data_IF_159316282710
#
_entry.id   IF_159316282710
#
_cell.length_a   1.000
_cell.length_b   1.000
_cell.length_c   1.000
_cell.angle_alpha   90.00
_cell.angle_beta   90.00
_cell.angle_gamma   90.00
#
_symmetry.space_group_name_H-M   'P 1'
#
loop_
_entity.id
_entity.type
_entity.pdbx_description
1 polymer ?
#
# COMPACT_ATOMS: atom_id res chain seq x y z
N UNK A 1 12.10 -56.00 -16.90
CA UNK A 1 11.06 -55.38 -16.05
C UNK A 1 10.94 -53.82 -15.76
N UNK A 2 9.76 -53.41 -16.75
CA UNK A 2 9.29 -51.94 -16.23
C UNK A 2 8.62 -52.13 -15.04
N UNK A 3 9.58 -50.76 -14.07
CA UNK A 3 8.57 -50.56 -13.13
C UNK A 3 7.31 -49.68 -13.40
N UNK A 4 5.99 -50.14 -13.55
CA UNK A 4 5.51 -48.60 -13.49
C UNK A 4 5.08 -47.96 -12.21
N UNK A 5 5.83 -46.59 -12.26
CA UNK A 5 5.51 -46.10 -10.85
C UNK A 5 3.84 -45.68 -11.10
N UNK A 6 3.55 -46.12 -10.17
CA UNK A 6 1.81 -46.02 -9.69
C UNK A 6 1.70 -43.73 -10.04
N UNK A 7 0.90 -43.55 -10.92
CA UNK A 7 0.27 -42.30 -11.10
C UNK A 7 -0.22 -42.48 -10.21
N UNK A 8 0.06 -41.69 -8.85
CA UNK A 8 -0.87 -41.22 -7.98
C UNK A 8 -1.23 -40.29 -7.71
N UNK A 9 -2.64 -39.51 -8.75
CA UNK A 9 -3.22 -38.42 -7.93
C UNK A 9 -3.01 -37.97 -6.85
N UNK A 10 -2.22 -37.03 -6.43
CA UNK A 10 -2.22 -36.52 -5.04
C UNK A 10 -2.97 -36.26 -3.70
N UNK A 11 -4.28 -35.77 -5.07
CA UNK A 11 -6.14 -35.64 -4.26
C UNK A 11 -6.97 -36.60 -4.62
N UNK A 12 -7.55 -37.22 -3.97
CA UNK A 12 -8.55 -37.73 -4.16
C UNK A 12 -9.93 -37.22 -3.73
N UNK A 13 -10.74 -36.42 -4.92
CA UNK A 13 -11.62 -35.39 -4.17
C UNK A 13 -12.52 -35.74 -3.44
N UNK A 14 -12.79 -35.11 -2.62
CA UNK A 14 -14.53 -35.35 -1.45
C UNK A 14 -15.11 -36.34 -2.57
N UNK A 15 -15.66 -37.53 -1.72
CA UNK A 15 -16.52 -38.30 -1.74
C UNK A 15 -17.93 -37.39 -2.12
N UNK A 16 -19.37 -38.39 -2.96
CA UNK A 16 -20.85 -37.60 -2.39
C UNK A 16 -20.70 -37.88 -1.43
N UNK A 17 -20.29 -38.19 -0.20
CA UNK A 17 -20.76 -38.81 1.34
C UNK A 17 -19.90 -38.12 1.94
N UNK A 18 -18.76 -37.96 2.02
CA UNK A 18 -17.68 -37.96 3.10
C UNK A 18 -16.27 -37.08 2.39
N UNK A 19 -15.98 -36.33 3.73
CA UNK A 19 -14.02 -35.68 3.16
C UNK A 19 -13.52 -34.57 3.91
N UNK A 20 -12.36 -33.99 3.92
CA UNK A 20 -12.03 -33.02 3.84
C UNK A 20 -11.98 -31.64 3.15
N UNK A 21 -11.84 -30.86 3.49
CA UNK A 21 -11.17 -29.94 2.34
C UNK A 21 -10.26 -29.13 3.57
N UNK A 22 -9.22 -28.69 3.29
CA UNK A 22 -8.21 -27.56 3.61
C UNK A 22 -8.50 -26.18 2.26
N UNK A 23 -8.90 -25.29 2.92
CA UNK A 23 -9.34 -24.25 2.08
C UNK A 23 -8.12 -22.63 2.89
N UNK A 24 -8.07 -22.40 1.92
CA UNK A 24 -7.07 -21.21 2.33
C UNK A 24 -8.23 -19.55 1.72
N UNK A 25 -8.30 -18.94 2.81
CA UNK A 25 -9.13 -17.67 2.33
C UNK A 25 -8.04 -16.32 1.99
N UNK A 26 -6.72 -16.58 1.52
CA UNK A 26 -6.21 -15.55 0.78
C UNK A 26 -5.98 -14.47 1.73
N UNK A 27 -6.27 -13.15 1.82
CA UNK A 27 -5.74 -12.07 2.06
C UNK A 27 -6.74 -11.22 2.91
N UNK A 28 -8.03 -10.95 2.39
CA UNK A 28 -9.13 -10.36 2.67
C UNK A 28 -10.41 -11.17 2.70
N UNK A 29 -11.38 -10.71 3.39
CA UNK A 29 -12.94 -11.46 3.36
C UNK A 29 -13.27 -11.92 1.79
N UNK A 30 -12.81 -10.79 1.07
CA UNK A 30 -13.39 -11.57 -0.35
C UNK A 30 -12.41 -12.50 -1.39
N UNK A 31 -11.43 -12.89 -0.55
CA UNK A 31 -10.22 -13.66 -1.51
C UNK A 31 -10.75 -14.69 -1.81
N UNK A 32 -11.83 -15.42 -1.18
CA UNK A 32 -11.88 -16.99 -1.44
C UNK A 32 -11.84 -17.36 -2.88
N UNK A 33 -11.51 -18.09 -3.12
CA UNK A 33 -11.37 -18.40 -4.99
C UNK A 33 -12.73 -19.21 -5.23
N UNK A 34 -13.09 -19.39 -6.70
CA UNK A 34 -14.37 -19.72 -6.87
C UNK A 34 -14.44 -21.31 -6.62
N UNK A 35 -13.52 -21.81 -7.02
CA UNK A 35 -13.40 -23.09 -6.27
C UNK A 35 -13.66 -23.60 -4.90
N UNK A 36 -12.95 -22.46 -4.42
CA UNK A 36 -13.17 -22.86 -2.64
C UNK A 36 -14.80 -22.62 -2.47
N UNK A 37 -15.12 -21.77 -2.45
CA UNK A 37 -16.65 -21.61 -2.21
C UNK A 37 -17.81 -22.36 -3.07
N UNK A 38 -17.56 -23.14 -4.16
CA UNK A 38 -17.83 -24.24 -4.62
C UNK A 38 -17.91 -25.67 -3.58
N UNK A 39 -16.84 -25.69 -3.12
CA UNK A 39 -16.33 -26.60 -2.34
C UNK A 39 -17.06 -26.47 -0.82
N UNK A 40 -16.84 -25.28 -0.29
CA UNK A 40 -17.78 -24.47 1.33
C UNK A 40 -19.85 -25.37 0.96
N UNK A 41 -20.10 -24.98 -0.21
CA UNK A 41 -21.08 -25.06 -0.60
C UNK A 41 -21.60 -26.56 -0.54
N UNK A 42 -20.45 -27.23 -0.76
CA UNK A 42 -21.04 -28.94 -0.36
C UNK A 42 -20.19 -29.22 1.21
N UNK A 43 -19.88 -28.99 1.46
CA UNK A 43 -19.59 -29.05 3.02
C UNK A 43 -20.97 -29.05 3.92
N UNK A 44 -20.83 -30.04 4.57
CA UNK A 44 -21.83 -29.96 5.87
C UNK A 44 -21.42 -29.18 7.31
N UNK A 45 -20.35 -29.19 7.52
CA UNK A 45 -19.43 -28.13 8.50
C UNK A 45 -18.45 -27.26 7.84
N UNK A 46 -18.39 -26.37 8.39
CA UNK A 46 -17.60 -25.48 8.13
C UNK A 46 -16.61 -25.09 8.89
N UNK A 47 -15.59 -25.03 9.40
CA UNK A 47 -14.63 -24.69 10.67
C UNK A 47 -14.21 -23.78 10.38
N UNK A 48 -13.28 -22.58 10.92
CA UNK A 48 -12.23 -21.39 11.04
C UNK A 48 -11.49 -21.45 12.65
N UNK A 49 -10.06 -21.77 11.50
CA UNK A 49 -9.27 -21.57 12.49
C UNK A 49 -8.51 -19.99 12.51
N UNK A 50 -8.82 -19.33 14.09
CA UNK A 50 -8.44 -18.24 14.16
C UNK A 50 -7.18 -17.93 14.72
N UNK A 51 -6.62 -18.97 15.74
CA UNK A 51 -5.84 -18.61 16.40
C UNK A 51 -3.95 -18.03 15.76
N UNK A 52 -3.82 -18.77 14.44
CA UNK A 52 -2.39 -18.20 13.91
C UNK A 52 -2.48 -16.95 13.42
N UNK A 53 -3.11 -16.41 13.15
CA UNK A 53 -3.37 -14.78 13.06
C UNK A 53 -4.24 -13.82 13.27
N UNK A 54 -3.72 -12.56 14.26
CA UNK A 54 -4.90 -11.73 14.32
C UNK A 54 -5.64 -11.62 12.78
N UNK A 55 -6.78 -10.97 13.11
CA UNK A 55 -7.49 -11.20 11.24
C UNK A 55 -7.43 -9.73 11.05
N UNK A 56 -7.19 -9.29 9.84
CA UNK A 56 -7.24 -7.81 9.38
C UNK A 56 -8.86 -7.33 9.17
N UNK A 57 -10.18 -8.06 10.02
CA UNK A 57 -11.35 -8.01 9.81
C UNK A 57 -11.74 -8.75 10.18
N UNK A 58 -12.91 -8.36 10.58
CA UNK A 58 -14.15 -8.84 11.57
C UNK A 58 -14.39 -10.37 11.22
N UNK A 59 -14.66 -11.55 11.89
CA UNK A 59 -14.72 -12.67 11.33
C UNK A 59 -16.42 -12.60 10.79
N UNK A 60 -17.08 -12.01 11.42
CA UNK A 60 -18.86 -12.24 10.85
C UNK A 60 -18.47 -11.26 9.67
N UNK A 61 -17.76 -10.72 8.82
CA UNK A 61 -17.77 -10.03 7.61
C UNK A 61 -17.43 -11.58 6.58
N UNK A 62 -16.32 -12.40 7.35
CA UNK A 62 -16.40 -13.13 5.84
C UNK A 62 -17.14 -14.41 6.19
N UNK A 63 -18.17 -14.18 7.23
CA UNK A 63 -19.28 -15.40 7.41
C UNK A 63 -20.65 -14.89 6.08
N UNK A 64 -20.71 -13.59 6.55
CA UNK A 64 -21.61 -12.58 5.25
C UNK A 64 -21.33 -12.69 4.44
N UNK A 65 -20.03 -12.54 3.80
CA UNK A 65 -19.47 -13.11 2.16
C UNK A 65 -19.82 -14.46 1.78
N UNK A 66 -19.58 -15.11 2.83
CA UNK A 66 -19.64 -17.03 2.22
C UNK A 66 -20.64 -17.14 2.08
N UNK A 67 -22.02 -16.31 3.30
CA UNK A 67 -23.47 -16.84 2.83
C UNK A 67 -24.12 -16.06 1.84
N UNK A 68 -23.65 -14.73 1.20
CA UNK A 68 -23.92 -13.91 0.58
C UNK A 68 -23.64 -14.50 -1.00
N UNK A 69 -22.16 -14.91 -1.52
CA UNK A 69 -21.56 -15.89 -1.98
C UNK A 69 -22.58 -17.53 -2.53
N UNK A 70 -22.87 -18.23 -1.44
CA UNK A 70 -23.67 -19.14 -1.48
C UNK A 70 -25.09 -18.96 -1.67
N UNK A 71 -25.34 -17.73 -1.51
CA UNK A 71 -27.64 -17.79 -1.49
C UNK A 71 -28.08 -18.57 -0.36
N UNK A 72 -27.18 -18.10 0.61
CA UNK A 72 -27.86 -18.94 1.71
C UNK A 72 -27.54 -18.32 3.01
N UNK A 73 -28.67 -18.22 3.96
CA UNK A 73 -27.99 -17.60 5.31
C UNK A 73 -27.97 -18.69 6.37
N UNK A 74 -27.41 -19.96 5.76
CA UNK A 74 -27.79 -20.89 6.80
C UNK A 74 -25.70 -21.83 7.38
N UNK A 75 -24.88 -21.13 6.68
CA UNK A 75 -23.47 -21.31 7.12
C UNK A 75 -23.28 -20.33 8.08
N UNK A 76 -23.02 -21.02 9.31
CA UNK A 76 -21.90 -20.40 10.35
C UNK A 76 -21.08 -21.13 10.48
N UNK A 77 -19.59 -20.25 10.33
CA UNK A 77 -18.23 -20.28 11.16
C UNK A 77 -18.32 -21.14 12.46
N UNK A 78 -17.74 -21.86 12.30
CA UNK A 78 -17.53 -22.68 14.04
C UNK A 78 -16.16 -22.68 14.34
N UNK A 79 -15.50 -21.41 15.18
CA UNK A 79 -13.85 -21.37 15.78
C UNK A 79 -13.79 -22.52 16.15
N UNK A 80 -12.48 -22.89 15.77
CA UNK A 80 -11.38 -23.88 16.07
C UNK A 80 -10.31 -23.48 16.71
N UNK A 81 -10.22 -24.33 17.93
CA UNK A 81 -9.20 -23.30 18.86
C UNK A 81 -7.62 -24.82 18.91
N UNK A 82 -6.85 -24.31 18.74
CA UNK A 82 -5.71 -24.83 18.40
C UNK A 82 -5.49 -26.12 18.85
N UNK A 83 -5.32 -26.95 19.96
CA UNK A 83 -5.61 -28.25 20.40
C UNK A 83 -6.66 -29.16 20.00
N UNK A 84 -7.75 -28.60 18.78
CA UNK A 84 -8.57 -29.73 18.44
C UNK A 84 -8.32 -29.55 16.72
N UNK A 85 -6.94 -28.67 16.31
CA UNK A 85 -6.67 -28.80 15.13
C UNK A 85 -5.31 -30.13 15.39
N UNK A 86 -4.40 -29.76 16.49
CA UNK A 86 -3.37 -30.50 16.63
C UNK A 86 -3.55 -31.99 16.86
N UNK A 87 -4.75 -32.30 17.68
CA UNK A 87 -5.27 -33.50 18.19
C UNK A 87 -5.98 -34.33 17.20
N UNK A 88 -6.38 -33.73 15.92
CA UNK A 88 -6.60 -34.04 14.64
C UNK A 88 -8.43 -34.58 14.85
N UNK A 89 -8.92 -34.08 16.14
CA UNK A 89 -10.45 -34.30 16.47
C UNK A 89 -11.67 -34.51 15.32
N UNK A 90 -10.81 -33.10 14.43
CA UNK A 90 -11.98 -32.84 13.41
C UNK A 90 -11.98 -33.75 12.02
N UNK A 91 -11.06 -34.42 12.38
CA UNK A 91 -11.19 -35.45 10.79
C UNK A 91 -12.03 -37.03 10.93
N UNK A 92 -12.60 -36.97 12.49
CA UNK A 92 -13.16 -38.50 12.89
C UNK A 92 -14.74 -37.57 12.31
N UNK A 93 -15.01 -36.50 11.94
CA UNK A 93 -16.29 -36.09 11.61
C UNK A 93 -15.84 -35.95 10.07
N UNK A 94 -14.90 -35.66 9.34
CA UNK A 94 -14.60 -35.70 7.94
C UNK A 94 -14.32 -37.57 7.57
N UNK A 95 -14.69 -38.64 7.95
CA UNK A 95 -15.28 -39.59 7.78
C UNK A 95 -16.55 -40.35 7.60
N UNK A 96 -17.48 -39.43 7.79
CA UNK A 96 -18.80 -39.61 8.07
C UNK A 96 -19.53 -38.11 7.08
N UNK A 97 -19.09 -37.09 6.91
CA UNK A 97 -19.49 -35.98 6.51
C UNK A 97 -18.42 -35.42 5.85
N UNK A 98 -19.03 -34.24 5.35
CA UNK A 98 -18.19 -33.44 4.42
C UNK A 98 -17.43 -32.36 5.28
N UNK A 99 -16.19 -32.29 5.63
CA UNK A 99 -16.01 -31.10 6.88
C UNK A 99 -14.86 -30.11 6.13
N UNK A 100 -14.95 -28.66 5.93
CA UNK A 100 -14.03 -27.53 5.60
C UNK A 100 -13.40 -26.78 6.89
N UNK A 101 -12.51 -27.05 6.43
CA UNK A 101 -11.44 -26.26 7.42
C UNK A 101 -10.95 -24.90 6.47
N UNK A 102 -11.03 -23.45 6.85
CA UNK A 102 -10.86 -22.16 6.62
C UNK A 102 -9.76 -22.08 7.44
N UNK A 103 -8.59 -21.66 6.97
CA UNK A 103 -6.85 -21.06 7.11
C UNK A 103 -6.80 -19.53 6.82
N UNK A 104 -6.59 -18.49 7.36
CA UNK A 104 -5.92 -17.24 6.79
C UNK A 104 -4.92 -17.82 5.91
N UNK A 105 -4.83 -17.14 5.40
CA UNK A 105 -3.98 -17.21 3.71
C UNK A 105 -4.65 -18.30 2.71
N UNK A 106 -2.95 -19.07 2.58
CA UNK A 106 -2.80 -20.41 1.78
C UNK A 106 -2.82 -21.19 2.93
N UNK A 107 -3.74 -22.07 2.28
CA UNK A 107 -3.79 -23.91 3.33
C UNK A 107 -2.46 -24.17 3.68
N UNK A 108 -1.39 -24.34 3.24
CA UNK A 108 -0.33 -25.05 3.32
C UNK A 108 0.86 -24.15 3.65
N UNK A 109 0.71 -22.80 3.22
CA UNK A 109 2.56 -22.04 3.05
C UNK A 109 2.85 -21.64 4.62
N UNK A 110 2.63 -21.74 5.87
CA UNK A 110 3.11 -21.16 6.58
C UNK A 110 2.47 -21.84 8.40
N UNK A 111 2.23 -23.25 7.79
CA UNK A 111 0.94 -23.86 9.10
C UNK A 111 1.76 -25.60 9.35
N UNK A 112 1.45 -25.94 10.50
CA UNK A 112 1.34 -27.45 10.71
C UNK A 112 0.18 -28.16 9.83
N UNK A 113 -1.07 -27.48 9.23
CA UNK A 113 -1.69 -28.05 8.52
C UNK A 113 -1.73 -29.34 7.80
N UNK A 114 -0.25 -29.59 7.30
CA UNK A 114 0.28 -31.03 6.24
C UNK A 114 -0.18 -32.14 7.16
N UNK A 115 -0.21 -32.35 8.62
CA UNK A 115 -0.14 -32.87 9.71
C UNK A 115 -1.78 -33.95 9.53
N UNK A 116 -2.80 -33.19 9.05
CA UNK A 116 -4.39 -33.22 8.91
C UNK A 116 -4.48 -33.67 7.30
N UNK A 117 -3.55 -33.51 6.45
CA UNK A 117 -3.19 -34.09 5.32
C UNK A 117 -2.70 -35.56 5.28
N UNK A 118 -1.68 -35.73 5.87
CA UNK A 118 -0.72 -37.02 6.31
C UNK A 118 -1.76 -37.86 6.96
N UNK A 119 -2.24 -37.27 7.83
CA UNK A 119 -3.42 -38.26 8.85
C UNK A 119 -4.90 -38.52 8.12
N UNK A 120 -5.35 -37.90 7.40
CA UNK A 120 -6.28 -38.17 5.79
C UNK A 120 -5.82 -39.44 5.26
N UNK A 121 -4.34 -39.38 4.87
CA UNK A 121 -4.35 -40.51 3.96
C UNK A 121 -4.12 -41.91 4.78
N UNK A 122 -3.64 -41.77 5.88
CA UNK A 122 -3.50 -42.46 6.94
C UNK A 122 -5.39 -43.07 6.92
N UNK A 123 -5.99 -42.56 7.78
CA UNK A 123 -6.87 -42.85 8.03
C UNK A 123 -7.73 -43.32 6.29
N UNK A 124 -7.71 -43.11 5.24
CA UNK A 124 -7.97 -43.04 4.50
C UNK A 124 -9.44 -41.96 4.23
N UNK A 125 -9.21 -41.15 4.46
CA UNK A 125 -10.08 -40.05 4.71
C UNK A 125 -10.24 -39.15 2.95
N UNK A 126 -11.12 -39.09 2.12
CA UNK A 126 -10.79 -37.96 0.91
C UNK A 126 -10.86 -36.72 1.47
N UNK A 127 -9.80 -36.42 0.73
CA UNK A 127 -9.50 -35.24 1.16
C UNK A 127 -9.20 -33.96 -0.15
N UNK A 128 -9.41 -32.54 -0.09
CA UNK A 128 -8.80 -32.19 -1.08
C UNK A 128 -8.26 -30.46 -0.66
N UNK A 129 -7.68 -29.91 -1.35
CA UNK A 129 -6.87 -28.55 -0.84
C UNK A 129 -7.07 -27.72 -1.88
N UNK A 130 -7.66 -26.36 -1.23
CA UNK A 130 -7.69 -25.37 -2.38
C UNK A 130 -6.88 -24.29 -1.40
N UNK A 131 -5.80 -23.53 -2.34
CA UNK A 131 -4.39 -22.59 -2.16
C UNK A 131 -5.35 -21.39 -2.60
N UNK A 132 -4.36 -20.45 -1.77
CA UNK A 132 -4.63 -18.94 -1.77
C UNK A 132 -3.84 -18.08 -2.00
N UNK A 133 -3.86 -16.96 -2.13
CA UNK A 133 -2.72 -15.87 -1.66
C UNK A 133 -2.25 -16.16 -0.26
N UNK A 134 -0.86 -15.97 -0.07
CA UNK A 134 -0.12 -16.21 1.11
C UNK A 134 0.19 -14.80 1.30
N UNK A 135 1.22 -14.48 2.64
CA UNK A 135 1.65 -13.40 3.10
C UNK A 135 3.55 -13.70 2.32
N UNK A 136 3.49 -14.63 2.08
CA UNK A 136 4.69 -15.37 1.62
C UNK A 136 5.17 -14.61 -0.13
N UNK A 137 3.96 -14.19 -0.68
CA UNK A 137 3.81 -14.02 -1.93
C UNK A 137 3.52 -12.15 -1.77
N UNK A 138 2.86 -11.89 -0.88
CA UNK A 138 2.22 -10.58 -0.80
C UNK A 138 3.16 -9.67 -0.18
N UNK A 139 4.35 -10.05 -0.05
CA UNK A 139 5.46 -8.92 0.57
C UNK A 139 6.36 -8.58 -0.35
N UNK A 140 5.82 -9.21 -1.92
CA UNK A 140 6.61 -8.63 -2.85
C UNK A 140 5.72 -7.29 -2.76
N UNK A 141 4.76 -6.79 -2.52
CA UNK A 141 3.78 -5.48 -2.30
C UNK A 141 5.19 -4.56 -1.99
N UNK A 142 6.16 -4.78 -1.07
CA UNK A 142 6.88 -4.08 -0.57
C UNK A 142 8.14 -3.76 -1.86
N UNK A 143 8.01 -4.09 -3.05
CA UNK A 143 9.09 -3.78 -3.99
C UNK A 143 10.47 -4.70 -4.07
N UNK A 144 10.40 -5.22 -2.88
CA UNK A 144 11.40 -6.60 -2.87
C UNK A 144 11.32 -7.59 -4.18
N UNK A 145 12.41 -8.01 -4.37
CA UNK A 145 12.32 -9.11 -5.40
C UNK A 145 12.09 -10.29 -4.84
N UNK A 146 10.95 -11.07 -4.54
CA UNK A 146 10.42 -12.58 -4.04
C UNK A 146 11.71 -13.92 -4.53
N UNK A 147 12.34 -13.61 -5.28
CA UNK A 147 13.84 -14.57 -5.94
C UNK A 147 15.10 -13.95 -4.76
N UNK A 148 14.82 -12.99 -4.19
CA UNK A 148 15.75 -12.42 -3.09
C UNK A 148 15.66 -12.96 -2.04
N UNK A 149 14.50 -13.46 -1.61
CA UNK A 149 13.94 -13.72 -0.17
C UNK A 149 14.88 -15.41 -0.50
N UNK A 150 15.32 -15.35 1.19
CA UNK A 150 16.13 -16.87 1.71
C UNK A 150 14.42 -17.58 2.61
N UNK A 151 15.54 -17.84 3.31
CA UNK A 151 14.62 -18.74 4.18
C UNK A 151 13.90 -17.62 5.47
N UNK A 152 12.45 -18.05 5.54
CA UNK A 152 11.47 -17.48 6.35
C UNK A 152 11.91 -17.88 7.78
N UNK A 153 11.69 -16.81 8.87
CA UNK A 153 11.39 -17.68 9.94
C UNK A 153 10.22 -16.85 11.23
N UNK A 154 9.97 -17.20 12.47
CA UNK A 154 9.12 -16.72 12.90
C UNK A 154 9.65 -16.19 14.74
N UNK A 155 9.11 -15.16 14.75
CA UNK A 155 10.03 -14.41 15.70
C UNK A 155 8.91 -14.83 17.11
N UNK A 156 8.67 -15.81 17.74
CA UNK A 156 8.00 -15.81 18.95
C UNK A 156 7.88 -14.67 20.10
N UNK A 157 6.79 -14.94 20.48
CA UNK A 157 6.40 -13.69 21.43
C UNK A 157 7.14 -14.02 23.34
N UNK A 158 7.99 -13.24 23.12
CA UNK A 158 8.78 -13.69 24.26
C UNK A 158 8.42 -13.89 25.78
N UNK A 159 6.71 -12.78 25.71
CA UNK A 159 6.06 -12.97 27.24
C UNK A 159 5.82 -14.23 26.95
N UNK A 160 5.88 -15.07 26.32
CA UNK A 160 5.22 -16.54 26.18
C UNK A 160 6.20 -17.71 26.74
N UNK A 161 7.52 -16.90 26.97
CA UNK A 161 8.49 -18.18 26.84
C UNK A 161 9.61 -17.59 27.86
N UNK A 162 9.78 -18.74 28.64
CA UNK A 162 10.95 -18.30 29.15
C UNK A 162 12.35 -17.86 29.40
N UNK A 163 12.69 -18.66 28.07
CA UNK A 163 14.26 -19.30 27.90
C UNK A 163 14.58 -17.73 26.78
N UNK A 164 13.46 -17.13 26.38
CA UNK A 164 13.71 -15.85 25.29
C UNK A 164 14.57 -16.56 24.02
N UNK A 165 13.93 -17.38 23.06
CA UNK A 165 14.23 -17.97 22.12
C UNK A 165 15.07 -16.75 21.35
N UNK A 166 15.93 -17.18 20.44
CA UNK A 166 17.07 -16.47 19.49
C UNK A 166 16.86 -17.16 17.92
N UNK A 167 16.60 -18.46 18.15
CA UNK A 167 16.73 -19.26 16.38
C UNK A 167 16.83 -18.46 15.61
N UNK A 168 15.36 -17.59 15.83
CA UNK A 168 15.20 -16.93 14.61
C UNK A 168 16.17 -15.95 14.12
N UNK A 169 17.29 -15.69 14.49
CA UNK A 169 18.82 -15.01 14.04
C UNK A 169 19.59 -15.64 13.26
N UNK A 170 19.31 -16.92 13.51
CA UNK A 170 20.18 -17.69 13.17
C UNK A 170 19.98 -17.89 11.26
N UNK A 171 18.74 -17.94 11.49
CA UNK A 171 18.36 -17.90 10.16
C UNK A 171 18.58 -16.49 9.57
N UNK A 172 18.31 -15.45 9.50
CA UNK A 172 18.56 -13.76 9.23
C UNK A 172 20.20 -14.34 9.20
N UNK A 173 21.31 -14.25 10.05
CA UNK A 173 22.49 -14.60 9.44
C UNK A 173 23.09 -15.27 8.48
N UNK A 174 22.00 -16.45 7.96
CA UNK A 174 22.00 -17.28 7.21
C UNK A 174 22.11 -16.60 5.64
N UNK A 175 20.76 -15.95 5.76
CA UNK A 175 20.21 -15.43 4.47
C UNK A 175 21.56 -13.95 4.68
N UNK A 176 21.69 -13.49 4.59
CA UNK A 176 22.32 -12.13 4.79
C UNK A 176 23.92 -12.74 4.06
N UNK A 177 24.31 -14.15 4.84
CA UNK A 177 25.33 -14.05 4.33
C UNK A 177 25.41 -14.90 2.70
N UNK A 178 24.34 -15.43 2.12
CA UNK A 178 24.36 -15.50 0.27
C UNK A 178 23.26 -14.31 -0.06
N UNK A 179 23.15 -12.94 0.89
CA UNK A 179 22.81 -11.87 -0.12
C UNK A 179 21.17 -12.24 -0.27
N UNK A 180 20.74 -12.41 0.21
CA UNK A 180 18.85 -12.65 0.43
C UNK A 180 18.42 -11.90 1.85
N UNK A 181 17.00 -11.50 1.45
CA UNK A 181 16.24 -11.24 2.49
C UNK A 181 15.50 -11.88 3.17
N UNK A 182 15.37 -11.89 4.39
CA UNK A 182 14.73 -12.30 5.75
C UNK A 182 13.12 -12.02 5.47
N UNK A 183 12.01 -12.86 5.45
CA UNK A 183 10.51 -12.56 6.07
C UNK A 183 11.00 -13.10 7.41
N UNK A 184 10.37 -12.42 7.90
CA UNK A 184 10.13 -12.64 10.04
C UNK A 184 8.65 -12.88 9.80
N UNK A 185 7.76 -13.42 10.40
CA UNK A 185 6.63 -13.85 10.62
C UNK A 185 6.61 -13.40 12.50
N UNK A 186 5.43 -13.02 12.72
CA UNK A 186 6.09 -12.62 14.71
C UNK A 186 4.24 -13.03 14.65
N UNK A 187 4.67 -13.64 16.04
CA UNK A 187 3.95 -14.50 16.86
C UNK A 187 2.35 -13.36 17.34
N UNK A 188 0.87 -14.19 17.01
CA UNK A 188 0.13 -13.21 17.58
C UNK A 188 -0.18 -12.81 18.48
N UNK A 189 -0.70 -11.01 18.69
CA UNK A 189 -0.32 -10.19 19.95
C UNK A 189 0.36 -9.46 20.34
N UNK A 190 2.12 -10.45 19.25
CA UNK A 190 3.11 -9.19 19.87
C UNK A 190 3.09 -7.91 18.87
N UNK A 191 3.09 -7.07 19.77
CA UNK A 191 2.83 -5.48 19.42
C UNK A 191 4.28 -4.78 18.88
N UNK A 192 4.48 -3.93 17.61
CA UNK A 192 5.98 -4.00 17.19
C UNK A 192 6.68 -3.33 17.32
N UNK A 193 6.84 -2.41 18.88
CA UNK A 193 7.55 -2.08 19.96
C UNK A 193 8.23 -3.50 20.49
N UNK A 194 7.43 -3.99 20.91
CA UNK A 194 8.10 -5.64 21.57
C UNK A 194 8.69 -6.37 20.14
N UNK A 195 8.48 -6.73 19.33
CA UNK A 195 8.91 -7.17 18.28
C UNK A 195 10.13 -6.58 18.20
N UNK A 196 10.03 -5.45 17.79
CA UNK A 196 11.78 -4.92 17.52
C UNK A 196 12.81 -4.50 18.79
N UNK A 197 12.36 -4.46 19.64
CA UNK A 197 12.86 -4.37 21.28
C UNK A 197 13.68 -6.13 21.08
N UNK A 198 12.92 -7.11 20.83
CA UNK A 198 13.57 -8.45 20.79
C UNK A 198 14.01 -8.60 19.86
N UNK A 199 13.93 -8.16 18.61
CA UNK A 199 15.08 -8.25 17.43
C UNK A 199 16.32 -7.58 17.91
N UNK A 200 16.06 -6.50 18.53
CA UNK A 200 17.75 -5.98 18.95
C UNK A 200 18.26 -6.72 20.21
N UNK A 201 17.63 -6.85 21.21
CA UNK A 201 18.05 -7.99 22.08
C UNK A 201 18.55 -8.96 21.04
N UNK A 202 17.60 -9.83 20.48
CA UNK A 202 18.30 -10.84 20.48
C UNK A 202 19.71 -10.87 19.12
N UNK A 203 19.38 -10.09 18.25
CA UNK A 203 20.59 -9.77 17.63
C UNK A 203 21.98 -9.41 17.83
N UNK A 204 21.94 -8.66 19.16
CA UNK A 204 23.10 -8.38 19.79
C UNK A 204 23.47 -10.27 20.87
N UNK A 205 22.92 -10.35 21.36
CA UNK A 205 23.14 -11.26 22.21
C UNK A 205 23.87 -12.25 20.69
N UNK A 206 23.54 -12.66 19.84
CA UNK A 206 23.63 -13.41 18.52
C UNK A 206 25.00 -12.69 17.74
N UNK A 207 25.35 -11.80 18.02
CA UNK A 207 26.61 -10.97 17.31
C UNK A 207 26.00 -10.29 15.89
N UNK A 208 24.75 -10.22 15.93
CA UNK A 208 24.16 -10.01 14.56
C UNK A 208 24.31 -8.47 14.65
N UNK A 209 24.65 -7.93 12.99
CA UNK A 209 24.46 -5.99 13.17
C UNK A 209 23.39 -6.14 11.97
N UNK A 210 22.03 -5.58 12.15
CA UNK A 210 21.03 -5.08 11.74
C UNK A 210 21.30 -4.07 10.69
N UNK A 211 20.65 -4.40 9.37
CA UNK A 211 20.75 -2.92 8.29
C UNK A 211 20.63 -1.92 9.08
N UNK A 212 20.51 -0.71 8.37
CA UNK A 212 20.44 0.89 9.27
C UNK A 212 19.08 1.02 8.83
N UNK A 213 18.20 0.17 8.00
CA UNK A 213 16.86 0.47 7.44
C UNK A 213 16.34 -1.24 7.74
N UNK A 214 15.43 -1.24 8.00
CA UNK A 214 14.20 -2.51 7.69
C UNK A 214 12.88 -2.30 7.40
N UNK A 215 11.65 -3.37 6.78
CA UNK A 215 10.64 -3.04 6.32
C UNK A 215 9.46 -4.01 7.15
N UNK A 216 8.83 -3.32 7.32
CA UNK A 216 7.54 -3.76 8.21
C UNK A 216 6.78 -3.63 7.21
N UNK A 217 5.73 -4.75 6.47
CA UNK A 217 4.29 -4.42 6.19
C UNK A 217 3.00 -5.16 7.48
N UNK A 218 2.16 -4.32 7.60
CA UNK A 218 1.20 -4.54 7.99
C UNK A 218 -0.34 -4.59 6.97
N UNK A 219 -0.82 -5.31 7.80
CA UNK A 219 -2.51 -5.83 6.84
C UNK A 219 -2.52 -6.14 5.47
N UNK A 220 -1.29 -6.74 5.21
CA UNK A 220 -0.76 -7.10 3.76
C UNK A 220 -1.84 -7.49 2.80
N UNK A 221 -1.66 -7.47 1.30
CA UNK A 221 -2.62 -7.65 0.65
C UNK A 221 -4.27 -7.10 1.04
N UNK A 222 -4.29 -6.04 2.11
CA UNK A 222 -6.05 -5.26 2.02
C UNK A 222 -5.83 -4.03 2.21
N UNK A 223 -7.24 -3.65 2.33
CA UNK A 223 -7.38 -1.65 1.77
C UNK A 223 -6.33 -1.03 2.88
N UNK A 224 -6.30 -1.83 3.90
CA UNK A 224 -5.22 -0.97 5.10
C UNK A 224 -4.23 -1.09 5.33
N UNK A 225 -3.74 -1.82 4.07
CA UNK A 225 -2.00 -2.31 3.86
C UNK A 225 -1.10 -0.62 4.36
N UNK A 226 -0.18 -1.05 4.95
CA UNK A 226 0.88 -0.02 5.32
C UNK A 226 1.99 -0.87 5.26
N UNK A 227 3.02 -0.14 4.35
CA UNK A 227 4.81 -0.31 4.52
C UNK A 227 5.35 0.59 5.04
N UNK A 228 6.42 0.18 5.86
CA UNK A 228 7.69 1.28 6.43
C UNK A 228 8.83 0.83 6.05
N UNK A 229 9.84 1.97 5.73
CA UNK A 229 10.81 1.35 5.40
C UNK A 229 11.88 2.49 6.30
N UNK A 230 12.34 1.76 7.25
CA UNK A 230 12.85 2.87 8.51
C UNK A 230 14.18 2.21 9.44
N UNK A 231 14.51 2.95 10.68
CA UNK A 231 15.20 2.26 10.97
C UNK A 231 14.17 1.77 12.35
N UNK A 232 14.83 0.53 12.96
CA UNK A 232 14.23 -0.66 13.92
C UNK A 232 13.78 0.85 15.36
N UNK A 233 14.51 1.92 15.63
CA UNK A 233 14.33 2.89 16.33
C UNK A 233 12.82 3.82 16.20
N UNK A 234 12.58 4.51 15.06
CA UNK A 234 11.60 4.89 14.39
C UNK A 234 10.60 3.95 14.09
N UNK A 235 10.43 2.50 13.69
CA UNK A 235 9.56 2.06 13.88
C UNK A 235 8.60 1.24 14.83
N UNK A 236 9.26 1.28 15.88
CA UNK A 236 8.78 1.14 17.50
C UNK A 236 8.21 2.41 17.97
N UNK A 237 8.32 3.04 17.87
CA UNK A 237 7.96 4.30 17.95
C UNK A 237 6.57 4.67 17.06
N UNK A 238 6.22 3.96 15.78
CA UNK A 238 4.96 4.20 15.10
C UNK A 238 3.73 3.09 15.45
N UNK A 239 2.69 3.54 15.41
CA UNK A 239 1.33 3.13 15.45
C UNK A 239 1.43 1.52 14.49
N UNK A 240 2.17 0.58 14.70
CA UNK A 240 1.76 -0.50 13.14
C UNK A 240 0.63 -1.08 13.82
N UNK A 241 -0.50 -1.71 12.82
CA UNK A 241 -1.13 -2.24 13.34
C UNK A 241 -1.47 -4.23 13.22
N UNK A 242 -1.52 -4.86 13.73
CA UNK A 242 -1.52 -6.19 13.66
C UNK A 242 -2.88 -6.63 12.48
N UNK A 243 -2.49 -7.39 11.48
CA UNK A 243 -1.14 -9.03 11.57
C UNK A 243 -0.12 -7.86 10.68
N UNK A 244 1.07 -8.12 11.10
CA UNK A 244 2.62 -7.22 10.27
C UNK A 244 3.68 -8.52 10.07
N UNK A 245 4.44 -8.29 9.60
CA UNK A 245 5.51 -9.08 9.16
C UNK A 245 6.78 -7.94 9.44
N UNK A 246 7.98 -8.63 9.95
CA UNK A 246 9.23 -7.50 9.42
C UNK A 246 10.02 -8.28 8.28
N UNK A 247 11.04 -7.36 7.19
CA UNK A 247 11.68 -7.92 6.43
C UNK A 247 12.88 -7.04 7.08
N UNK A 248 14.00 -7.97 6.77
CA UNK A 248 15.73 -7.86 6.92
C UNK A 248 15.97 -7.74 5.63
N UNK A 249 16.41 -6.66 4.91
CA UNK A 249 16.96 -6.34 3.76
C UNK A 249 18.39 -6.85 3.55
N UNK A 250 18.81 -7.22 2.56
CA UNK A 250 20.17 -7.50 2.15
C UNK A 250 20.88 -6.28 1.33
N UNK A 251 21.64 -6.54 0.28
CA UNK A 251 22.16 -5.64 -0.60
C UNK A 251 20.90 -5.37 -1.43
N UNK A 252 20.26 -4.01 -1.31
CA UNK A 252 18.88 -4.00 -2.22
C UNK A 252 19.62 -3.93 -4.12
N UNK A 253 18.72 -4.16 -4.98
CA UNK A 253 18.92 -3.57 -6.03
C UNK A 253 18.26 -2.32 -6.76
N UNK A 254 18.94 -1.58 -7.30
CA UNK A 254 18.59 -0.36 -7.54
C UNK A 254 16.79 -0.22 -8.08
N UNK A 255 16.51 -1.01 -8.12
CA UNK A 255 14.88 -0.98 -8.50
C UNK A 255 14.35 -1.09 -7.08
N UNK A 256 14.87 -2.19 -6.35
CA UNK A 256 13.95 -2.28 -4.93
C UNK A 256 14.39 -0.97 -3.51
N UNK A 257 15.70 -0.37 -3.93
CA UNK A 257 16.14 0.49 -3.72
C UNK A 257 15.04 1.91 -3.80
N UNK A 258 14.76 2.18 -4.79
CA UNK A 258 13.48 3.02 -5.91
C UNK A 258 12.26 3.34 -5.09
N UNK A 259 11.80 2.01 -4.91
CA UNK A 259 11.02 1.49 -5.01
C UNK A 259 10.53 1.76 -3.07
N UNK A 260 11.29 1.34 -2.55
CA UNK A 260 11.84 1.52 -0.65
C UNK A 260 11.36 3.60 -0.49
N UNK A 261 12.42 3.93 -1.19
CA UNK A 261 12.58 5.15 -1.22
C UNK A 261 11.26 6.10 -1.52
N UNK A 262 11.02 5.40 -2.61
CA UNK A 262 8.98 6.41 -3.01
C UNK A 262 7.93 5.58 -2.38
N UNK A 263 8.37 4.48 -1.47
CA UNK A 263 7.07 4.47 -0.13
C UNK A 263 7.02 5.14 0.65
N UNK A 264 8.24 5.89 1.01
CA UNK A 264 8.39 6.96 2.07
C UNK A 264 7.66 8.43 1.85
N UNK A 265 7.14 8.28 0.13
CA UNK A 265 6.16 9.39 -0.57
C UNK A 265 5.21 8.53 -0.76
N UNK A 266 4.92 7.60 -0.70
CA UNK A 266 3.30 6.91 -0.94
C UNK A 266 2.50 7.18 0.60
N UNK A 267 2.23 8.37 0.49
CA UNK A 267 0.62 8.59 0.96
C UNK A 267 -0.41 7.32 0.29
N UNK A 268 -0.89 6.51 1.68
CA UNK A 268 -1.66 5.48 1.07
C UNK A 268 -2.34 5.90 -0.38
N UNK A 269 -1.91 4.98 -1.22
CA UNK A 269 -2.83 5.22 -2.33
C UNK A 269 -4.39 4.72 -1.93
N UNK A 270 -4.90 5.89 -2.46
CA UNK A 270 -6.30 6.21 -2.20
C UNK A 270 -7.06 5.29 -3.40
N UNK A 271 -7.09 4.08 -3.25
CA UNK A 271 -7.77 3.02 -3.82
C UNK A 271 -8.42 2.77 -3.24
N UNK A 272 -9.31 3.68 -2.33
CA UNK A 272 -10.97 2.67 -1.88
C UNK A 272 -11.50 3.20 -2.85
N UNK A 273 -12.20 2.03 -3.20
CA UNK A 273 -13.49 1.69 -4.04
C UNK A 273 -14.31 1.49 -2.68
N UNK A 274 -14.92 1.98 -2.15
CA UNK A 274 -15.38 1.65 -0.75
C UNK A 274 -17.03 2.12 -1.28
N UNK A 275 -17.79 1.15 -1.47
CA UNK A 275 -18.84 0.96 -1.56
C UNK A 275 -19.33 1.21 0.05
N UNK A 276 -19.28 2.78 0.24
CA UNK A 276 -19.46 2.76 1.66
C UNK A 276 -19.32 4.90 1.77
N UNK A 277 -20.54 5.42 2.17
CA UNK A 277 -20.02 6.90 1.62
C UNK A 277 -19.21 7.83 1.98
N UNK A 278 -19.32 8.13 0.43
CA UNK A 278 -18.31 9.08 -0.21
C UNK A 278 -18.16 10.04 0.95
N UNK A 279 -16.97 10.42 1.35
CA UNK A 279 -16.71 11.99 2.43
C UNK A 279 -16.95 12.91 0.92
N UNK A 280 -17.54 14.10 1.10
CA UNK A 280 -17.23 15.54 0.53
C UNK A 280 -15.79 15.59 -0.47
N UNK A 281 -14.84 15.35 0.27
CA UNK A 281 -13.56 15.52 -0.28
C UNK A 281 -13.66 14.60 -1.35
N UNK A 282 -13.67 13.53 -1.38
CA UNK A 282 -13.72 12.26 -1.96
C UNK A 282 -14.52 12.67 -3.20
N UNK A 283 -15.84 12.94 -3.21
CA UNK A 283 -16.89 12.75 -4.46
C UNK A 283 -16.01 14.70 -5.66
N UNK A 284 -15.47 15.55 -5.00
CA UNK A 284 -14.73 16.57 -5.67
C UNK A 284 -13.35 16.32 -6.19
N UNK A 285 -12.41 15.17 -4.92
CA UNK A 285 -11.55 14.91 -6.02
C UNK A 285 -11.60 13.65 -7.13
N UNK A 286 -12.43 12.78 -7.02
CA UNK A 286 -13.10 11.90 -8.24
C UNK A 286 -13.49 12.84 -9.10
N UNK A 287 -14.02 14.04 -9.13
CA UNK A 287 -14.37 14.91 -10.43
C UNK A 287 -13.26 15.36 -10.81
N UNK A 288 -12.32 16.41 -10.13
CA UNK A 288 -11.46 16.88 -10.41
C UNK A 288 -10.31 15.75 -11.15
N UNK A 289 -10.65 14.83 -10.46
CA UNK A 289 -9.44 13.63 -11.28
C UNK A 289 -9.55 13.15 -12.93
N UNK A 290 -11.25 12.98 -12.56
CA UNK A 290 -11.56 13.02 -13.79
C UNK A 290 -11.56 14.01 -15.04
N UNK A 291 -11.67 14.91 -14.93
CA UNK A 291 -11.92 16.35 -15.60
C UNK A 291 -10.09 16.13 -16.45
N UNK A 292 -9.22 16.25 -15.56
CA UNK A 292 -7.94 16.26 -15.65
C UNK A 292 -7.41 15.07 -16.20
N UNK A 293 -7.93 13.69 -16.12
CA UNK A 293 -7.65 12.84 -16.78
C UNK A 293 -7.94 12.88 -18.08
N UNK A 294 -9.29 13.44 -18.58
CA UNK A 294 -10.04 13.42 -19.86
C UNK A 294 -8.96 14.74 -20.62
N UNK A 295 -8.08 15.60 -20.15
CA UNK A 295 -7.88 16.44 -21.04
C UNK A 295 -7.31 16.35 -21.70
N UNK A 296 -7.05 16.79 -23.14
CA UNK A 296 -5.92 16.75 -24.26
C UNK A 296 -5.01 16.60 -24.33
N UNK A 297 -4.17 17.16 -23.04
CA UNK A 297 -2.80 16.92 -22.74
C UNK A 297 -2.71 16.16 -21.29
N UNK A 298 -2.18 15.07 -21.48
CA UNK A 298 -2.51 14.32 -20.74
C UNK A 298 -1.19 14.21 -19.18
N UNK A 299 -0.90 15.22 -19.50
CA UNK A 299 0.26 15.57 -18.40
C UNK A 299 -0.37 16.80 -17.19
N UNK A 300 -1.90 16.95 -17.63
CA UNK A 300 -2.68 17.93 -16.48
C UNK A 300 -3.08 17.06 -15.27
N UNK A 301 -3.47 16.10 -15.60
CA UNK A 301 -3.16 15.74 -14.41
C UNK A 301 -2.54 15.14 -13.04
N UNK A 302 -1.24 14.61 -14.14
CA UNK A 302 -0.02 14.33 -13.59
C UNK A 302 0.29 15.69 -12.34
N UNK A 303 0.34 17.22 -12.90
CA UNK A 303 0.36 18.57 -12.06
C UNK A 303 -0.23 19.02 -11.31
N UNK A 304 -1.85 18.71 -11.41
CA UNK A 304 -2.93 18.32 -10.18
C UNK A 304 -2.38 17.83 -9.05
N UNK A 305 -2.08 16.53 -9.18
CA UNK A 305 -1.58 15.55 -8.56
C UNK A 305 -0.30 15.98 -7.79
N UNK A 306 0.57 16.45 -8.91
CA UNK A 306 1.72 16.71 -7.97
C UNK A 306 1.76 18.19 -6.91
N UNK A 307 1.12 18.91 -7.72
CA UNK A 307 0.82 20.44 -6.71
C UNK A 307 0.06 19.75 -5.18
N UNK A 308 -1.05 19.30 -5.26
CA UNK A 308 -1.83 18.68 -4.08
C UNK A 308 -0.92 17.59 -3.42
N UNK A 309 0.18 17.10 -3.39
CA UNK A 309 1.37 16.45 -3.19
C UNK A 309 2.40 17.49 -2.02
N UNK A 310 2.76 18.42 -3.08
CA UNK A 310 3.51 19.38 -2.76
C UNK A 310 3.12 20.06 -1.79
N UNK A 311 1.77 20.79 -1.30
CA UNK A 311 1.26 21.43 -0.25
C UNK A 311 1.37 20.42 0.59
N UNK A 312 1.02 19.27 0.78
CA UNK A 312 0.87 18.57 2.19
C UNK A 312 2.14 18.02 2.54
N UNK A 313 3.41 17.87 1.64
CA UNK A 313 4.81 18.19 1.76
C UNK A 313 4.91 19.79 2.60
N UNK A 314 4.53 20.68 1.95
CA UNK A 314 5.12 22.43 2.69
C UNK A 314 4.31 22.36 3.96
N UNK A 315 2.91 21.79 3.77
CA UNK A 315 1.74 22.34 4.98
C UNK A 315 1.15 21.28 4.92
N UNK A 316 1.90 20.31 6.45
CA UNK A 316 1.04 18.83 6.65
C UNK A 316 0.16 18.15 7.48
N UNK A 317 -0.37 19.65 7.84
CA UNK A 317 -2.15 19.77 8.49
C UNK A 317 -2.52 20.93 7.29
N UNK A 318 -2.51 20.89 5.99
CA UNK A 318 -3.36 21.58 4.94
C UNK A 318 -4.97 21.14 4.93
N UNK A 319 -5.46 22.28 5.53
CA UNK A 319 -7.30 22.04 5.33
C UNK A 319 -7.75 21.35 4.01
N UNK A 320 -9.25 21.05 4.21
CA UNK A 320 -9.65 20.53 2.76
C UNK A 320 -9.78 21.39 1.88
N UNK A 321 -9.92 23.21 1.83
CA UNK A 321 -10.42 23.93 0.91
C UNK A 321 -8.65 24.25 0.39
N UNK A 322 -7.26 24.16 0.80
CA UNK A 322 -5.70 24.23 0.76
C UNK A 322 -5.95 23.20 -0.37
N UNK A 323 -6.34 22.23 0.17
CA UNK A 323 -5.93 20.86 -0.53
C UNK A 323 -7.11 20.70 -2.16
N UNK A 324 -8.14 21.23 -2.03
CA UNK A 324 -8.92 21.52 -3.25
C UNK A 324 -8.63 22.23 -4.12
N UNK A 325 -7.84 23.61 -3.42
CA UNK A 325 -7.19 24.48 -4.42
C UNK A 325 -6.42 24.07 -5.13
N UNK A 326 -5.79 22.96 -4.73
CA UNK A 326 -3.81 22.44 -4.73
C UNK A 326 -4.59 21.81 -6.52
N UNK A 327 -5.29 20.95 -6.16
CA UNK A 327 -6.01 20.11 -6.89
C UNK A 327 -6.83 20.76 -8.42
N UNK A 328 -7.34 21.83 -7.97
CA UNK A 328 -7.80 22.93 -8.98
C UNK A 328 -7.78 23.77 -9.64
N UNK A 329 -6.52 24.70 -9.15
CA UNK A 329 -6.13 25.49 -9.72
C UNK A 329 -5.46 25.89 -11.22
N UNK A 330 -5.32 24.85 -11.74
CA UNK A 330 -5.40 25.12 -13.44
C UNK A 330 -6.69 24.07 -13.83
N UNK A 331 -6.99 23.91 -13.23
CA UNK A 331 -8.44 22.80 -13.56
C UNK A 331 -8.57 23.38 -15.44
N UNK A 332 -8.76 24.51 -15.61
CA UNK A 332 -9.28 25.27 -16.86
C UNK A 332 -8.64 24.59 -18.03
N UNK A 333 -6.97 24.37 -17.56
CA UNK A 333 -6.50 24.10 -19.03
C UNK A 333 -6.54 22.36 -19.55
N UNK A 334 -8.05 21.75 -18.82
CA UNK A 334 -8.57 20.42 -18.96
C UNK A 334 -9.24 20.57 -20.44
N UNK A 335 -9.75 22.05 -20.61
CA UNK A 335 -10.53 22.19 -21.60
C UNK A 335 -10.07 22.58 -22.97
N UNK A 336 -10.40 22.28 -24.41
CA UNK A 336 -10.16 22.38 -25.68
C UNK A 336 -9.83 24.03 -25.77
N UNK A 337 -11.42 24.48 -25.66
CA UNK A 337 -11.49 25.71 -26.30
C UNK A 337 -11.00 26.81 -25.29
N UNK A 338 -10.44 26.54 -24.03
CA UNK A 338 -9.10 27.29 -22.93
C UNK A 338 -7.99 27.19 -24.10
N UNK A 339 -7.38 26.47 -24.51
CA UNK A 339 -6.22 26.19 -24.94
C UNK A 339 -6.03 27.38 -26.21
N UNK A 340 -7.13 27.40 -26.80
CA UNK A 340 -7.09 28.47 -28.13
C UNK A 340 -7.17 30.13 -27.73
N UNK A 341 -7.73 30.30 -25.99
CA UNK A 341 -7.90 31.64 -25.07
C UNK A 341 -6.78 32.42 -25.29
N UNK A 342 -4.88 31.85 -25.08
CA UNK A 342 -4.27 32.72 -24.99
C UNK A 342 -3.34 33.78 -26.40
N UNK A 343 -4.47 33.55 -27.28
CA UNK A 343 -3.95 34.41 -28.50
C UNK A 343 -5.22 35.53 -28.58
N UNK A 344 -5.98 35.27 -27.31
CA UNK A 344 -7.49 36.25 -27.39
C UNK A 344 -6.91 37.66 -26.37
N UNK A 345 -5.99 37.49 -25.56
CA UNK A 345 -5.50 38.55 -24.18
C UNK A 345 -4.67 39.40 -24.88
N UNK A 346 -4.70 40.89 -24.78
CA UNK A 346 -3.67 41.83 -25.31
C UNK A 346 -2.34 41.65 -24.57
N UNK A 347 -1.91 40.78 -23.38
CA UNK A 347 -1.15 40.80 -22.20
C UNK A 347 -1.02 39.31 -21.68
N UNK A 348 0.21 39.38 -21.29
CA UNK A 348 0.15 37.70 -20.73
C UNK A 348 0.08 37.63 -19.17
N UNK A 349 -0.36 38.97 -18.43
CA UNK A 349 -1.19 39.38 -17.12
C UNK A 349 -2.34 39.65 -17.40
N UNK A 350 -3.03 39.79 -18.64
CA UNK A 350 -4.30 39.30 -18.42
C UNK A 350 -4.74 38.41 -19.16
N UNK A 351 -4.12 37.27 -19.39
CA UNK A 351 -4.33 35.90 -19.77
C UNK A 351 -3.97 35.31 -18.49
N UNK A 352 -3.50 35.33 -17.12
CA UNK A 352 -3.10 35.09 -16.28
C UNK A 352 -4.40 35.09 -14.92
N UNK A 353 -5.07 36.25 -15.06
CA UNK A 353 -5.77 36.56 -14.23
C UNK A 353 -7.03 35.94 -14.90
N UNK A 354 -7.37 36.05 -16.37
CA UNK A 354 -8.41 35.17 -16.50
C UNK A 354 -8.37 33.79 -16.16
N UNK A 355 -7.08 33.00 -16.29
CA UNK A 355 -7.36 31.65 -16.19
C UNK A 355 -7.35 31.36 -14.75
N UNK A 356 -7.07 31.86 -13.45
CA UNK A 356 -6.73 31.92 -12.26
C UNK A 356 -8.50 31.79 -11.94
N UNK A 357 -9.26 32.93 -12.22
CA UNK A 357 -10.75 33.93 -12.04
C UNK A 357 -11.36 31.90 -12.62
N UNK A 358 -11.19 31.86 -14.30
CA UNK A 358 -12.21 30.51 -14.48
C UNK A 358 -11.86 29.40 -13.65
N UNK A 359 -10.79 29.01 -13.66
CA UNK A 359 -10.49 27.56 -12.46
C UNK A 359 -10.87 27.66 -11.10
N UNK A 360 -10.81 29.12 -10.66
CA UNK A 360 -11.56 29.15 -9.68
C UNK A 360 -13.29 29.32 -9.75
N UNK A 361 -14.10 29.15 -10.88
CA UNK A 361 -15.00 29.75 -11.24
C UNK A 361 -15.56 28.09 -11.01
N UNK A 362 -14.66 27.38 -12.21
CA UNK A 362 -14.86 25.97 -12.47
C UNK A 362 -15.30 25.19 -11.00
N UNK A 363 -13.76 25.21 -10.08
CA UNK A 363 -13.62 24.43 -8.81
C UNK A 363 -14.71 24.87 -8.21
N UNK A 364 -14.75 26.03 -8.18
CA UNK A 364 -16.77 26.50 -6.87
C UNK A 364 -17.71 25.80 -7.55
N UNK A 365 -17.85 25.45 -8.90
CA UNK A 365 -19.26 25.30 -9.75
C UNK A 365 -19.05 23.53 -8.36
N UNK A 366 -18.09 22.45 -8.89
CA UNK A 366 -18.06 21.67 -8.38
C UNK A 366 -18.40 21.49 -6.52
N UNK A 367 -17.91 22.70 -6.50
CA UNK A 367 -18.17 22.25 -4.50
C UNK A 367 -19.46 22.94 -4.52
N UNK A 368 -19.96 24.11 -5.41
CA UNK A 368 -21.67 23.85 -4.74
C UNK A 368 -22.44 22.65 -5.00
N UNK A 369 -21.53 21.91 -5.94
CA UNK A 369 -22.89 20.69 -6.51
C UNK A 369 -22.60 19.50 -5.56
N UNK A 370 -21.81 19.32 -5.10
CA UNK A 370 -21.46 18.58 -3.71
C UNK A 370 -21.95 19.09 -2.17
N UNK A 371 -22.64 20.31 -2.64
CA UNK A 371 -22.69 20.71 -0.99
C UNK A 371 -21.93 21.35 0.08
N UNK A 372 -20.64 22.01 -0.22
CA UNK A 372 -19.91 22.54 0.08
C UNK A 372 -20.41 23.66 1.07
N UNK A 373 -20.06 24.40 2.11
CA UNK A 373 -20.36 25.20 3.02
C UNK A 373 -19.82 26.80 2.11
N UNK A 374 -19.78 27.71 2.04
CA UNK A 374 -19.54 29.12 1.65
C UNK A 374 -18.58 29.60 2.43
N UNK A 375 -17.81 29.57 3.35
CA UNK A 375 -16.34 29.90 3.72
C UNK A 375 -15.95 28.89 3.51
N UNK A 376 -16.35 27.75 3.21
CA UNK A 376 -14.69 26.65 2.12
C UNK A 376 -14.90 26.93 0.88
N UNK A 377 -16.05 27.70 0.03
CA UNK A 377 -15.95 27.62 -1.31
C UNK A 377 -15.11 29.39 -1.26
N UNK A 378 -15.60 30.29 -0.98
CA UNK A 378 -15.07 31.34 -0.47
C UNK A 378 -13.16 31.43 -0.53
N UNK A 379 -13.15 30.49 0.59
CA UNK A 379 -11.45 30.11 0.59
C UNK A 379 -10.62 29.76 -0.22
N UNK A 380 -11.64 28.75 -1.21
CA UNK A 380 -11.09 28.15 -2.33
C UNK A 380 -10.87 29.24 -3.08
N UNK A 381 -11.82 29.23 -3.45
CA UNK A 381 -11.79 30.60 -4.65
C UNK A 381 -10.74 31.84 -4.20
N UNK A 382 -10.64 32.64 -3.53
CA UNK A 382 -9.03 33.32 -3.12
C UNK A 382 -7.97 32.26 -3.22
N UNK A 383 -7.57 31.07 -2.76
CA UNK A 383 -6.61 30.78 -3.31
C UNK A 383 -6.27 30.34 -4.50
N UNK A 384 -7.14 29.90 -5.24
CA UNK A 384 -7.06 29.85 -6.86
C UNK A 384 -6.85 31.39 -7.44
N UNK A 385 -7.68 32.36 -7.19
CA UNK A 385 -7.81 33.72 -8.05
C UNK A 385 -6.22 34.13 -8.03
N UNK A 386 -5.19 33.93 -6.46
CA UNK A 386 -4.25 34.40 -6.40
C UNK A 386 -2.95 33.72 -6.23
N UNK A 387 -3.41 32.37 -6.84
CA UNK A 387 -2.33 31.50 -6.73
C UNK A 387 -0.81 31.88 -7.94
N UNK A 388 -1.08 32.85 -8.72
CA UNK A 388 -0.38 33.44 -9.95
C UNK A 388 0.52 34.73 -9.43
N UNK A 389 -0.03 35.38 -8.60
CA UNK A 389 0.76 35.95 -8.38
C UNK A 389 1.27 36.45 -6.93
N UNK A 390 1.40 35.59 -6.15
CA UNK A 390 1.42 34.83 -4.49
C UNK A 390 0.78 35.55 -4.02
N UNK A 391 1.44 35.46 -2.53
CA UNK A 391 0.41 35.82 -1.08
C UNK A 391 1.03 35.21 -0.09
N UNK A 392 0.41 35.54 1.27
CA UNK A 392 1.09 35.34 2.21
C UNK A 392 0.27 33.78 2.88
N UNK A 393 0.34 32.97 3.41
CA UNK A 393 -0.31 31.70 3.94
C UNK A 393 -0.64 31.00 3.31
N UNK A 394 -2.09 30.75 3.01
CA UNK A 394 -1.96 29.25 2.21
C UNK A 394 -1.99 29.23 0.67
N UNK A 395 -1.74 30.67 0.01
CA UNK A 395 -1.91 31.58 -1.10
C UNK A 395 -0.37 31.53 -1.59
N UNK A 396 0.57 31.65 -0.43
CA UNK A 396 1.94 31.62 -0.73
C UNK A 396 2.49 29.81 -0.42
N UNK A 397 1.90 29.02 0.34
CA UNK A 397 1.85 27.43 0.05
C UNK A 397 1.87 27.07 -1.51
N UNK A 398 0.32 27.18 -1.36
CA UNK A 398 -0.04 26.92 -2.95
C UNK A 398 0.85 27.37 -4.47
N UNK A 399 1.38 28.49 -3.99
CA UNK A 399 2.57 29.27 -5.23
C UNK A 399 3.90 28.46 -5.36
N UNK A 400 4.14 28.13 -4.08
CA UNK A 400 5.21 27.30 -3.65
C UNK A 400 4.83 26.03 -3.85
N UNK A 401 3.79 24.95 -3.84
CA UNK A 401 3.81 23.98 -4.18
C UNK A 401 3.60 23.70 -6.05
N UNK A 402 2.71 24.41 -6.41
CA UNK A 402 2.50 25.11 -8.21
C UNK A 402 4.37 24.86 -8.68
N UNK A 403 5.50 25.52 -8.04
CA UNK A 403 6.53 26.37 -8.36
C UNK A 403 7.21 25.43 -8.47
N UNK A 404 7.06 24.26 -7.36
CA UNK A 404 7.98 22.88 -6.79
C UNK A 404 7.65 21.54 -8.16
N UNK A 405 6.71 21.63 -8.21
CA UNK A 405 6.43 20.97 -9.36
C UNK A 405 7.31 20.88 -10.89
N UNK A 406 7.44 22.49 -10.61
CA UNK A 406 8.62 22.43 -11.92
C UNK A 406 9.97 21.39 -11.34
N UNK A 407 10.44 21.87 -10.59
CA UNK A 407 11.57 20.80 -10.46
C UNK A 407 11.46 19.47 -10.58
N UNK A 408 10.54 18.71 -10.42
CA UNK A 408 10.01 17.47 -10.49
C UNK A 408 10.21 17.02 -12.03
N UNK A 409 9.63 18.50 -12.50
CA UNK A 409 9.74 17.87 -14.15
C UNK A 409 10.45 18.46 -14.99
N UNK A 410 11.46 19.07 -14.44
CA UNK A 410 12.76 19.76 -15.10
C UNK A 410 13.51 19.17 -16.54
N UNK A 411 13.76 17.66 -15.82
CA UNK A 411 14.15 16.71 -17.24
C UNK A 411 13.26 17.01 -18.86
N UNK A 412 12.22 16.94 -18.42
CA UNK A 412 10.80 16.43 -19.70
C UNK A 412 10.99 18.47 -20.34
N UNK A 413 11.44 19.47 -19.37
CA UNK A 413 11.66 21.04 -19.47
C UNK A 413 13.12 20.98 -20.48
N UNK A 414 13.79 20.64 -19.88
CA UNK A 414 15.06 20.38 -20.47
C UNK A 414 15.24 20.03 -21.92
N UNK A 415 14.20 18.92 -22.15
CA UNK A 415 14.13 18.20 -23.28
C UNK A 415 13.76 18.72 -24.27
N UNK A 416 13.01 19.94 -23.92
CA UNK A 416 12.22 20.54 -24.86
C UNK A 416 12.30 22.22 -25.32
N UNK A 417 13.33 22.60 -24.34
CA UNK A 417 14.06 23.99 -24.28
C UNK A 417 15.78 23.94 -23.91
N UNK A 418 16.01 24.99 -25.19
CA UNK A 418 17.34 25.68 -24.86
C UNK A 418 17.70 25.42 -23.37
N UNK A 419 19.12 25.03 -23.07
CA UNK A 419 19.48 25.52 -21.69
C UNK A 419 19.42 26.52 -21.16
N UNK A 420 19.65 28.14 -21.85
CA UNK A 420 19.48 29.51 -21.34
C UNK A 420 17.97 29.63 -21.17
N UNK A 421 17.02 28.86 -21.59
CA UNK A 421 15.41 29.44 -21.59
C UNK A 421 15.17 28.00 -19.87
N UNK A 422 15.98 27.31 -20.21
CA UNK A 422 16.00 26.34 -18.55
C UNK A 422 16.61 27.21 -17.57
N UNK A 423 17.48 27.72 -17.90
CA UNK A 423 18.44 28.58 -16.78
C UNK A 423 16.99 29.61 -16.13
N UNK A 424 17.11 30.48 -17.04
CA UNK A 424 15.94 31.75 -16.68
C UNK A 424 14.34 30.86 -16.10
N UNK A 425 14.19 29.81 -16.29
CA UNK A 425 12.77 29.13 -16.13
C UNK A 425 13.25 28.40 -14.85
N UNK A 426 14.47 28.10 -14.22
CA UNK A 426 14.90 27.66 -13.06
C UNK A 426 14.88 28.62 -11.91
N UNK A 427 15.66 29.90 -12.49
CA UNK A 427 16.07 31.24 -11.52
C UNK A 427 14.44 31.45 -11.09
N UNK A 428 13.80 31.70 -12.02
CA UNK A 428 12.23 32.40 -12.21
C UNK A 428 11.60 31.49 -10.96
N UNK A 429 11.58 30.51 -11.25
CA UNK A 429 10.67 29.30 -10.43
C UNK A 429 11.58 29.28 -9.15
N UNK A 430 12.60 29.29 -8.54
CA UNK A 430 13.37 29.28 -7.86
C UNK A 430 13.29 30.78 -6.69
N UNK A 431 13.08 31.64 -7.50
CA UNK A 431 13.02 33.07 -6.58
C UNK A 431 11.53 32.82 -5.76
N UNK A 432 10.25 32.16 -6.31
CA UNK A 432 9.09 32.20 -6.19
C UNK A 432 9.11 31.82 -4.76
N UNK A 433 9.98 30.53 -4.47
CA UNK A 433 10.22 29.99 -2.69
C UNK A 433 10.77 30.90 -1.75
N UNK A 434 9.78 30.54 -0.64
CA UNK A 434 10.57 30.96 0.85
C UNK A 434 11.60 30.24 0.80
N UNK A 435 12.17 30.79 2.28
CA UNK A 435 13.78 30.32 2.47
C UNK A 435 13.35 28.08 3.31
N UNK A 436 12.13 28.17 3.32
CA UNK A 436 11.63 26.65 3.62
C UNK A 436 11.79 25.91 2.55
N UNK A 437 10.95 26.22 1.69
CA UNK A 437 10.51 25.98 0.17
C UNK A 437 12.01 25.70 -0.75
N UNK A 438 13.13 26.45 -0.48
CA UNK A 438 14.52 26.53 -1.10
C UNK A 438 15.76 25.29 -0.64
N UNK A 439 15.37 25.32 0.66
CA UNK A 439 16.30 24.03 1.06
C UNK A 439 15.24 22.92 0.42
N UNK A 440 14.51 22.45 0.31
CA UNK A 440 13.36 20.89 -0.02
C UNK A 440 14.49 20.90 -1.77
N UNK A 441 14.06 22.36 -2.38
CA UNK A 441 14.83 22.12 -4.17
C UNK A 441 15.94 21.97 -3.60
N UNK A 442 17.19 22.20 -2.99
CA UNK A 442 18.41 22.01 -2.48
C UNK A 442 18.67 19.93 -2.26
N UNK A 443 17.23 19.49 -1.78
CA UNK A 443 17.10 17.55 -1.75
C UNK A 443 16.76 17.33 -2.49
N UNK A 444 16.52 17.82 -3.59
CA UNK A 444 15.84 17.32 -4.65
C UNK A 444 16.92 16.53 -5.56
N UNK A 445 17.14 15.46 -5.65
CA UNK A 445 18.07 14.31 -6.22
C UNK A 445 17.75 14.04 -7.89
N UNK A 446 18.59 15.06 -8.77
CA UNK A 446 17.86 14.57 -10.26
C UNK A 446 19.08 13.14 -10.48
N UNK A 447 18.15 12.30 -11.11
CA UNK A 447 18.92 11.18 -11.62
C UNK A 447 20.11 11.46 -12.76
N UNK A 448 20.11 12.96 -13.49
CA UNK A 448 20.90 13.50 -14.38
C UNK A 448 21.89 14.37 -13.61
N UNK A 449 23.52 13.50 -13.60
CA UNK A 449 24.39 14.80 -12.90
C UNK A 449 24.50 16.15 -13.90
N UNK A 450 24.10 16.00 -14.89
CA UNK A 450 24.14 17.46 -15.80
C UNK A 450 22.86 18.27 -15.51
N UNK A 451 21.88 17.75 -15.10
CA UNK A 451 20.62 18.19 -14.63
C UNK A 451 21.01 19.24 -13.07
N UNK A 452 21.31 18.08 -12.08
CA UNK A 452 21.81 18.63 -10.83
C UNK A 452 22.82 20.09 -10.79
N UNK A 453 23.80 19.98 -11.77
CA UNK A 453 24.90 20.71 -11.75
C UNK A 453 24.14 21.76 -12.56
N UNK A 454 23.28 21.48 -13.69
CA UNK A 454 22.30 22.96 -13.92
C UNK A 454 21.58 23.78 -13.10
N UNK A 455 20.84 22.94 -12.39
CA UNK A 455 20.26 23.17 -11.08
C UNK A 455 21.06 24.16 -10.25
N UNK A 456 22.09 23.65 -9.99
CA UNK A 456 23.47 23.94 -8.65
C UNK A 456 23.86 25.34 -9.05
N UNK A 457 23.98 25.55 -10.24
CA UNK A 457 24.55 26.89 -11.36
C UNK A 457 23.78 27.86 -11.06
N UNK A 458 22.67 27.71 -12.18
CA UNK A 458 21.39 28.31 -11.62
C UNK A 458 21.08 29.25 -10.79
N UNK A 459 21.23 28.59 -9.65
CA UNK A 459 20.54 28.95 -8.22
C UNK A 459 22.13 29.64 -7.69
N UNK A 460 23.00 29.36 -7.79
CA UNK A 460 24.30 29.54 -7.02
C UNK A 460 24.65 31.24 -7.55
N UNK A 461 24.06 31.64 -8.74
CA UNK A 461 24.18 32.90 -9.42
C UNK A 461 22.66 33.98 -8.54
N UNK A 462 22.17 33.70 -7.42
CA UNK A 462 20.93 34.06 -7.07
C UNK A 462 21.39 34.63 -5.81
#
# INVERSE_FOLDING_TARGET
MSTEQPNHRTTKPPTKKNGFFLVGTGMTKNSLTAESLEALKKSDKIYLENYTVNFPYKIEDLEKEINKHLNSNSYNLISLPRGSVEDESILQEAKTQKVALLVYGDSLSATTHMQLILECKKQSIPYQIFHNASILTTVAETGLSLYKFGKTTSMPNWAEHTNKPTSFITYIKQNLSIDAHTLILTDIGLEIENAINQLKEASEKESLKLPEKIITISNAGTENQKIFYDTPENLSNKNIEMPFCIIIPTKLHFLEEETLEKIKMIIPHYTSYKKGIMTKFDLVFEEISKITKNAADKTEYGHSQSVWQWVLKLKPDADIALQIAALGHDIDRSFEDYRKMKARYATYDEYKKAHALLSAKITCDILIKHNFDKATIDKVKHLIENHEIGGEGDVETLTEADSMTFFNNLRHYRDTHTEKETIDKIKFMYKRLSAKAKKLVNQIKFKDQELSNLVEESISEL
#
